data_IF_572924820704
#
_entry.id   IF_572924820704
#
_cell.length_a   1.000
_cell.length_b   1.000
_cell.length_c   1.000
_cell.angle_alpha   90.00
_cell.angle_beta   90.00
_cell.angle_gamma   90.00
#
_symmetry.space_group_name_H-M   'P 1'
#
loop_
_entity.id
_entity.type
_entity.pdbx_description
1 polymer ?
#
# COMPACT_ATOMS: atom_id res chain seq x y z
N UNK A 1 43.51 -11.40 6.95
CA UNK A 1 43.33 -10.23 7.41
C UNK A 1 42.22 -10.17 6.15
N UNK A 2 40.64 -10.64 6.40
CA UNK A 2 39.44 -10.03 7.04
C UNK A 2 38.94 -10.07 6.17
N UNK A 3 38.00 -10.68 5.49
CA UNK A 3 36.61 -10.28 5.17
C UNK A 3 36.52 -8.88 4.39
N UNK A 4 36.08 -9.65 3.62
CA UNK A 4 34.96 -9.33 2.60
C UNK A 4 33.42 -9.75 3.16
N UNK A 5 32.79 -8.87 4.28
CA UNK A 5 31.20 -9.49 4.58
C UNK A 5 30.28 -8.75 3.04
N UNK A 6 29.93 -9.43 2.04
CA UNK A 6 28.94 -9.65 1.39
C UNK A 6 27.51 -8.98 2.28
N UNK A 7 27.22 -7.47 2.13
CA UNK A 7 25.75 -7.02 2.94
C UNK A 7 25.06 -6.71 1.88
N UNK A 8 24.50 -7.06 1.22
CA UNK A 8 23.19 -6.71 -0.21
C UNK A 8 21.86 -7.25 0.29
N UNK A 9 21.73 -8.25 1.06
CA UNK A 9 20.71 -9.24 1.78
C UNK A 9 19.10 -8.61 2.35
N UNK A 10 19.63 -7.17 3.15
CA UNK A 10 18.46 -6.67 4.19
C UNK A 10 17.47 -5.65 3.87
N UNK A 11 18.07 -4.84 2.74
CA UNK A 11 17.19 -4.30 1.82
C UNK A 11 15.89 -4.85 1.54
N UNK A 12 15.97 -6.04 0.00
CA UNK A 12 14.86 -6.58 0.06
C UNK A 12 14.18 -7.20 0.57
N UNK A 13 14.22 -7.57 1.38
CA UNK A 13 13.49 -8.54 2.30
C UNK A 13 12.83 -7.31 3.55
N UNK A 14 13.26 -6.64 3.70
CA UNK A 14 12.63 -5.54 4.17
C UNK A 14 11.12 -5.03 3.04
N UNK A 15 11.88 -4.30 2.03
CA UNK A 15 10.94 -3.94 1.05
C UNK A 15 9.90 -5.24 0.89
N UNK A 16 9.56 -6.56 0.69
CA UNK A 16 9.35 -7.59 0.53
C UNK A 16 7.94 -7.50 1.93
N UNK A 17 8.59 -7.77 3.20
CA UNK A 17 8.14 -7.49 4.29
C UNK A 17 7.03 -5.91 4.32
N UNK A 18 7.50 -4.94 3.79
CA UNK A 18 6.40 -3.64 4.12
C UNK A 18 5.51 -4.04 3.07
N UNK A 19 5.66 -4.44 1.72
CA UNK A 19 4.52 -4.83 0.46
C UNK A 19 3.17 -5.71 1.03
N UNK A 20 4.02 -7.15 1.80
CA UNK A 20 3.30 -8.02 2.25
C UNK A 20 2.41 -7.11 3.60
N UNK A 21 2.80 -6.43 4.56
CA UNK A 21 2.13 -6.07 5.39
C UNK A 21 1.04 -4.82 4.72
N UNK A 22 1.30 -4.34 3.38
CA UNK A 22 0.24 -3.51 2.77
C UNK A 22 -0.82 -3.78 2.21
N UNK A 23 -0.29 -5.01 1.70
CA UNK A 23 -1.14 -6.04 1.06
C UNK A 23 -2.43 -6.62 2.18
N UNK A 24 -1.95 -6.98 3.52
CA UNK A 24 -2.94 -7.44 4.48
C UNK A 24 -3.71 -6.76 5.01
N UNK A 25 -3.05 -4.94 5.21
CA UNK A 25 -3.64 -3.83 5.39
C UNK A 25 -4.84 -3.37 4.48
N UNK A 26 -4.90 -3.52 3.17
CA UNK A 26 -5.34 -3.03 1.92
C UNK A 26 -6.64 -4.16 2.41
N UNK A 27 -6.32 -5.12 2.60
CA UNK A 27 -7.79 -6.51 2.72
C UNK A 27 -8.51 -6.67 3.96
N UNK A 28 -7.80 -5.91 5.02
CA UNK A 28 -8.35 -6.04 6.19
C UNK A 28 -8.48 -5.35 7.39
N UNK A 29 -8.17 -3.84 7.10
CA UNK A 29 -8.70 -2.82 7.80
C UNK A 29 -9.83 -2.31 7.67
N UNK A 30 -10.79 -1.74 8.66
CA UNK A 30 -12.13 -1.77 8.81
C UNK A 30 -12.27 0.14 8.38
N UNK A 31 -13.34 0.31 7.47
CA UNK A 31 -13.39 -0.26 6.45
C UNK A 31 -12.55 -1.28 5.66
N UNK A 32 -12.17 -2.08 4.95
CA UNK A 32 -11.27 -2.82 3.66
C UNK A 32 -11.32 -1.91 3.08
N UNK A 33 -10.23 -1.60 2.39
CA UNK A 33 -9.77 -1.01 1.06
C UNK A 33 -10.36 -1.82 -0.13
N UNK A 34 -10.18 -3.34 -0.37
CA UNK A 34 -10.99 -4.08 -1.14
C UNK A 34 -12.16 -3.86 -1.48
N UNK A 35 -13.25 -3.37 0.17
CA UNK A 35 -14.40 -3.70 -0.54
C UNK A 35 -14.95 -2.51 -0.98
N UNK A 36 -13.99 -1.21 -1.63
CA UNK A 36 -14.37 -0.41 -2.43
C UNK A 36 -13.45 0.01 -3.78
N UNK A 37 -12.46 -0.51 -3.67
CA UNK A 37 -11.56 -0.46 -4.69
C UNK A 37 -11.08 -2.09 -5.44
N UNK A 38 -11.23 -1.75 -6.97
CA UNK A 38 -10.44 -2.57 -7.53
C UNK A 38 -9.17 -2.35 -7.30
N UNK A 39 -8.31 -3.74 -7.42
CA UNK A 39 -7.06 -3.92 -7.21
C UNK A 39 -6.24 -5.54 -7.25
N UNK A 40 -6.39 -6.55 -8.83
CA UNK A 40 -5.84 -7.26 -8.98
C UNK A 40 -5.11 -7.78 -8.07
N UNK A 41 -3.92 -6.78 -7.70
CA UNK A 41 -2.94 -7.48 -6.96
C UNK A 41 -3.24 -7.63 -5.18
N UNK A 42 -4.47 -7.28 -5.05
CA UNK A 42 -5.24 -7.66 -3.65
C UNK A 42 -6.34 -8.60 -3.86
N UNK A 43 -6.71 -8.96 -5.18
CA UNK A 43 -7.54 -9.95 -5.33
C UNK A 43 -9.17 -9.18 -4.95
N UNK A 44 -8.91 -8.02 -4.99
CA UNK A 44 -9.86 -7.03 -4.93
C UNK A 44 -10.85 -6.68 -6.14
N UNK A 45 -11.84 -6.49 -6.02
CA UNK A 45 -13.30 -6.43 -7.52
C UNK A 45 -14.10 -4.87 -6.68
N UNK A 46 -13.72 -4.24 -5.74
CA UNK A 46 -14.81 -3.45 -5.43
C UNK A 46 -14.86 -1.92 -6.41
N UNK A 47 -16.37 -1.64 -6.82
CA UNK A 47 -16.87 -0.41 -7.18
C UNK A 47 -16.99 0.71 -7.03
N UNK A 48 -17.27 1.32 -5.88
CA UNK A 48 -17.46 1.86 -4.70
C UNK A 48 -16.43 3.33 -5.46
N UNK A 49 -15.55 2.92 -5.27
CA UNK A 49 -14.03 3.70 -5.00
C UNK A 49 -13.54 4.01 -6.77
N UNK A 50 -12.61 4.58 -7.43
CA UNK A 50 -11.72 4.21 -8.43
C UNK A 50 -11.10 2.67 -8.34
N UNK A 51 -10.96 2.61 -9.79
CA UNK A 51 -10.19 1.11 -10.07
C UNK A 51 -8.56 1.44 -9.95
N UNK A 52 -7.89 1.26 -9.24
CA UNK A 52 -6.60 0.99 -8.69
C UNK A 52 -5.62 0.79 -9.55
N UNK A 53 -5.97 -0.54 -10.02
CA UNK A 53 -4.97 -0.78 -11.71
C UNK A 53 -5.01 -0.06 -12.73
N UNK A 54 -6.00 0.25 -13.18
CA UNK A 54 -6.50 2.20 -13.94
C UNK A 54 -6.04 3.12 -13.35
N UNK A 55 -6.17 3.53 -12.35
CA UNK A 55 -5.59 5.21 -11.57
C UNK A 55 -4.07 4.99 -11.82
N UNK A 56 -3.72 4.03 -11.21
CA UNK A 56 -2.12 4.02 -10.90
C UNK A 56 -1.27 5.00 -9.84
N UNK A 57 -2.21 5.82 -8.75
CA UNK A 57 -1.81 6.17 -7.91
C UNK A 57 0.21 5.97 -7.69
N UNK A 58 0.23 7.15 -7.61
CA UNK A 58 1.67 6.83 -6.09
C UNK A 58 1.55 7.17 -4.99
N UNK A 59 2.47 6.66 -4.46
CA UNK A 59 2.59 6.43 -2.96
C UNK A 59 2.08 7.40 -1.82
N UNK A 60 2.70 8.41 -2.75
CA UNK A 60 2.19 10.01 -2.02
C UNK A 60 0.63 9.90 -2.23
N UNK A 61 0.67 10.40 -3.25
CA UNK A 61 -1.30 10.40 -3.58
C UNK A 61 -1.47 9.34 -2.36
N UNK A 62 -1.44 8.07 -2.25
CA UNK A 62 -2.34 7.49 -1.80
C UNK A 62 -2.17 7.57 0.06
N UNK A 63 -0.86 8.14 0.29
CA UNK A 63 -0.47 8.46 1.38
C UNK A 63 -1.86 9.78 2.27
N UNK A 64 -1.48 10.05 1.14
CA UNK A 64 -2.62 11.62 1.23
C UNK A 64 -4.17 11.11 1.62
N UNK A 65 -4.83 10.29 0.77
CA UNK A 65 -5.97 9.90 0.73
C UNK A 65 -6.20 8.95 1.92
N UNK A 66 -5.30 8.61 2.28
CA UNK A 66 -5.21 7.61 3.63
C UNK A 66 -5.31 8.49 4.20
N UNK A 67 -4.66 9.70 4.92
CA UNK A 67 -4.50 10.55 5.71
C UNK A 67 -5.70 11.31 6.10
N UNK A 68 -5.72 12.12 4.47
CA UNK A 68 -6.96 13.17 4.89
C UNK A 68 -8.25 12.58 4.36
N UNK A 69 -8.79 11.41 3.81
CA UNK A 69 -9.54 11.03 3.09
C UNK A 69 -10.38 11.97 1.95
N UNK A 70 -11.17 11.46 0.99
CA UNK A 70 -11.39 11.69 0.23
C UNK A 70 -12.53 11.56 -0.74
N UNK A 71 -13.81 12.84 -0.70
CA UNK A 71 -14.83 12.10 -0.88
C UNK A 71 -15.66 11.19 0.17
N UNK A 72 -16.40 10.37 -0.36
CA UNK A 72 -16.69 9.09 0.73
C UNK A 72 -15.77 8.60 1.44
N UNK A 73 -14.63 8.22 0.53
CA UNK A 73 -13.25 7.53 1.31
C UNK A 73 -13.14 8.30 2.74
N UNK A 74 -13.20 7.44 3.51
CA UNK A 74 -12.57 8.04 5.14
C UNK A 74 -10.99 8.13 5.11
N UNK A 75 -10.93 9.24 5.99
CA UNK A 75 -9.65 9.20 6.89
C UNK A 75 -9.47 8.03 7.85
N UNK A 76 -7.91 7.69 7.54
CA UNK A 76 -7.87 6.67 8.50
C UNK A 76 -6.39 6.69 9.34
N UNK A 77 -6.23 7.70 9.54
CA UNK A 77 -5.52 8.63 10.58
C UNK A 77 -5.57 8.02 11.90
N UNK A 78 -6.35 8.09 12.37
CA UNK A 78 -6.61 7.25 13.89
C UNK A 78 -6.95 5.56 14.00
N UNK A 79 -6.97 4.90 12.75
CA UNK A 79 -6.91 3.87 12.98
C UNK A 79 -5.71 2.78 12.23
N UNK A 80 -4.99 3.83 11.83
CA UNK A 80 -3.74 3.11 11.39
C UNK A 80 -2.68 3.91 11.61
N UNK A 81 -1.09 3.59 12.26
CA UNK A 81 0.02 4.03 12.13
C UNK A 81 0.49 4.44 11.05
N UNK A 82 1.15 5.81 11.46
CA UNK A 82 1.93 6.17 10.18
C UNK A 82 2.65 5.54 8.76
N UNK A 83 3.35 4.50 9.45
CA UNK A 83 4.35 3.56 9.07
C UNK A 83 3.06 2.61 8.46
N UNK A 84 2.39 2.14 9.29
CA UNK A 84 0.95 0.89 8.23
C UNK A 84 0.64 1.58 7.18
N UNK A 85 0.04 3.07 6.85
CA UNK A 85 -0.14 4.02 5.98
C UNK A 85 1.00 3.43 4.58
N UNK A 86 1.88 4.51 4.83
CA UNK A 86 3.24 3.79 4.21
C UNK A 86 3.14 2.60 3.48
N UNK A 87 2.94 1.23 4.28
CA UNK A 87 2.68 0.04 3.70
C UNK A 87 1.97 -0.24 2.66
N UNK A 88 1.03 0.31 2.82
CA UNK A 88 -0.50 0.61 2.20
C UNK A 88 -0.18 1.19 0.55
N UNK A 89 0.28 2.18 1.07
CA UNK A 89 0.55 3.20 -0.05
C UNK A 89 1.80 2.54 -1.05
N UNK A 90 2.78 2.23 -0.72
CA UNK A 90 3.62 1.43 -1.65
C UNK A 90 3.47 0.26 -1.76
N UNK A 91 2.67 -0.42 -1.31
CA UNK A 91 1.84 -1.75 -1.82
C UNK A 91 1.17 -1.18 -3.03
N UNK A 92 -0.14 -0.22 -3.12
CA UNK A 92 -0.80 0.02 -3.96
C UNK A 92 -0.25 0.58 -4.88
N UNK A 93 1.15 1.30 -4.67
CA UNK A 93 1.91 1.93 -6.06
C UNK A 93 2.78 1.25 -6.64
N UNK A 94 3.33 -0.19 -6.15
CA UNK A 94 3.79 -0.72 -7.02
C UNK A 94 2.65 -2.02 -7.20
N UNK A 95 1.98 -1.94 -6.95
CA UNK A 95 1.06 -2.75 -7.69
C UNK A 95 0.43 -3.06 -8.81
N UNK A 96 0.22 -1.69 -9.09
CA UNK A 96 -0.08 -0.86 -10.20
C UNK A 96 1.40 -0.33 -11.43
N UNK A 97 2.23 -0.65 -10.87
CA UNK A 97 3.04 -0.25 -11.43
C UNK A 97 3.65 1.56 -11.62
N UNK A 98 3.21 2.03 -10.22
CA UNK A 98 3.71 3.44 -10.29
C UNK A 98 4.76 3.45 -9.35
N UNK A 99 4.84 2.55 -8.51
CA UNK A 99 6.38 2.61 -8.05
C UNK A 99 7.81 3.34 -9.15
N UNK A 100 8.99 4.06 -8.98
CA UNK A 100 8.93 4.25 -9.76
C UNK A 100 10.86 4.38 -8.81
#
# INVERSE_FOLDING_TARGET
MSSLLLWTGAGWAADAAELARGKELFTKIQPACAVCHTLQAAGAEGQVGPVLDELKPDAARVLRALKAGIGVMPSYAERMSDKDMRAVASFVAQATGAAK
#
